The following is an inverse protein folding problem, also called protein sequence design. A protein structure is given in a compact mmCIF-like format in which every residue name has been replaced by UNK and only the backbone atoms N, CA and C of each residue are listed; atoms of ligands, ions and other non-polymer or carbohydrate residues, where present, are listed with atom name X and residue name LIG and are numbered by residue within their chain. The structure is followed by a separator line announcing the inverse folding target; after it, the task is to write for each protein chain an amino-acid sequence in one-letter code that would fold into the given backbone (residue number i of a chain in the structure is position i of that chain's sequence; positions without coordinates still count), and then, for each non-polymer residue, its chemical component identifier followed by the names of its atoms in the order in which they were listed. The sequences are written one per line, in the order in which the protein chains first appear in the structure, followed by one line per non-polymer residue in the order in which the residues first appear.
data_IF_121881860679
#
_entry.id   IF_121881860679
#
_cell.length_a   1.000
_cell.length_b   1.000
_cell.length_c   1.000
_cell.angle_alpha   90.00
_cell.angle_beta   90.00
_cell.angle_gamma   90.00
#
_symmetry.space_group_name_H-M   'P 1'
#
loop_
_entity.id
_entity.type
_entity.pdbx_description
1 polymer ?
#
# COMPACT_ATOMS: atom_id res chain seq x y z
N UNK A 1 -13.91 -11.95 -4.50
CA UNK A 1 -14.94 -11.59 -4.18
C UNK A 1 -14.83 -11.23 -3.06
N UNK A 2 -14.94 -10.15 -2.39
CA UNK A 2 -15.27 -9.61 -1.05
C UNK A 2 -16.57 -10.59 -0.42
N UNK A 3 -16.39 -11.10 0.68
CA UNK A 3 -17.36 -11.95 1.60
C UNK A 3 -17.32 -10.95 3.32
N UNK A 4 -18.47 -10.76 3.30
CA UNK A 4 -19.02 -10.40 4.59
C UNK A 4 -20.24 -10.50 5.45
N UNK A 5 -20.39 -10.27 6.66
CA UNK A 5 -21.79 -10.99 7.16
C UNK A 5 -21.34 -10.38 8.55
N UNK A 6 -22.34 -10.64 9.61
CA UNK A 6 -22.20 -10.14 10.78
C UNK A 6 -21.44 -11.27 11.59
N UNK A 7 -20.40 -10.81 12.58
CA UNK A 7 -19.96 -11.58 13.25
C UNK A 7 -20.07 -11.75 14.90
N UNK A 8 -20.67 -12.56 15.39
CA UNK A 8 -20.61 -12.48 17.16
C UNK A 8 -19.68 -11.98 18.07
N UNK A 9 -19.50 -10.84 18.75
CA UNK A 9 -18.70 -10.38 19.37
C UNK A 9 -17.94 -11.98 20.50
N UNK A 10 -16.64 -12.14 20.54
CA UNK A 10 -15.90 -13.02 21.21
C UNK A 10 -15.39 -14.27 20.49
N UNK A 11 -16.47 -14.37 19.16
CA UNK A 11 -16.58 -15.65 18.77
C UNK A 11 -15.40 -15.78 17.68
N UNK A 12 -14.48 -14.66 17.73
CA UNK A 12 -13.11 -15.20 16.59
C UNK A 12 -13.63 -15.04 14.93
N UNK A 13 -12.83 -14.86 14.14
CA UNK A 13 -12.69 -14.77 12.84
C UNK A 13 -13.72 -15.60 12.22
N UNK A 14 -14.93 -15.56 12.08
CA UNK A 14 -15.49 -16.57 10.99
C UNK A 14 -15.29 -17.04 10.15
N UNK A 15 -15.56 -18.47 9.67
CA UNK A 15 -14.85 -18.85 8.24
C UNK A 15 -15.53 -18.20 6.95
N UNK A 16 -15.23 -18.39 6.08
CA UNK A 16 -15.57 -17.51 4.98
C UNK A 16 -16.55 -17.82 4.32
N UNK A 17 -17.05 -19.30 4.06
CA UNK A 17 -18.19 -19.87 4.17
C UNK A 17 -19.42 -19.82 4.56
N UNK A 18 -18.99 -18.83 5.77
CA UNK A 18 -20.62 -18.60 6.74
C UNK A 18 -21.01 -17.56 6.53
N UNK A 19 -19.82 -16.45 5.79
CA UNK A 19 -20.48 -15.33 5.33
C UNK A 19 -21.56 -15.12 3.91
N UNK A 20 -22.48 -14.72 4.62
CA UNK A 20 -23.77 -14.91 3.25
C UNK A 20 -23.64 -14.17 2.39
N UNK A 21 -23.20 -12.81 2.61
CA UNK A 21 -23.28 -11.93 1.80
C UNK A 21 -21.96 -11.73 0.76
N UNK A 22 -21.70 -11.44 -0.40
CA UNK A 22 -20.71 -11.49 -1.37
C UNK A 22 -20.82 -10.37 -2.11
N UNK A 23 -19.41 -9.73 -2.50
CA UNK A 23 -19.51 -8.15 -3.54
C UNK A 23 -18.43 -8.85 -4.48
N UNK A 24 -18.59 -8.73 -5.52
CA UNK A 24 -17.87 -8.84 -6.58
C UNK A 24 -16.43 -8.07 -6.63
N UNK A 25 -15.28 -8.52 -7.02
CA UNK A 25 -14.11 -6.95 -6.87
C UNK A 25 -14.25 -6.63 -8.06
N UNK A 26 -14.74 -7.02 -9.42
CA UNK A 26 -14.65 -6.33 -10.54
C UNK A 26 -15.83 -5.45 -10.64
N UNK A 27 -16.86 -5.43 -9.64
CA UNK A 27 -18.56 -4.49 -9.30
C UNK A 27 -17.87 -3.30 -8.57
N UNK A 28 -16.42 -2.95 -7.86
CA UNK A 28 -16.32 -2.28 -6.83
C UNK A 28 -16.01 -0.64 -7.77
N UNK A 29 -16.94 0.10 -7.49
CA UNK A 29 -17.02 1.77 -8.35
C UNK A 29 -15.94 2.35 -7.98
N UNK A 30 -15.93 2.35 -6.40
CA UNK A 30 -15.08 3.64 -5.66
C UNK A 30 -15.01 3.27 -4.22
N UNK A 31 -14.29 3.96 -3.86
CA UNK A 31 -14.46 4.11 -2.07
C UNK A 31 -14.21 5.86 -1.95
N UNK A 32 -14.96 5.57 -0.80
CA UNK A 32 -14.82 7.14 -0.15
C UNK A 32 -14.75 6.98 1.50
N UNK A 33 -14.42 7.97 1.71
CA UNK A 33 -13.75 8.15 3.60
C UNK A 33 -14.13 9.13 4.07
N UNK A 34 -14.44 8.83 5.57
CA UNK A 34 -14.67 10.34 6.50
C UNK A 34 -15.90 10.68 6.23
N UNK A 35 -16.16 12.28 5.85
CA UNK A 35 -17.46 13.03 5.64
C UNK A 35 -18.17 12.19 4.39
N UNK A 36 -17.33 12.20 3.43
CA UNK A 36 -17.83 11.66 1.98
C UNK A 36 -18.03 10.75 2.12
N UNK A 37 -18.64 9.67 3.06
CA UNK A 37 -19.17 7.83 3.13
C UNK A 37 -20.86 8.57 3.42
N UNK A 38 -21.81 7.98 2.86
CA UNK A 38 -23.04 8.28 2.99
C UNK A 38 -23.90 8.19 4.47
N UNK A 39 -23.40 7.16 5.25
CA UNK A 39 -23.38 6.92 6.68
C UNK A 39 -22.99 7.85 7.46
N UNK A 40 -22.19 8.38 6.95
CA UNK A 40 -21.38 9.65 8.24
C UNK A 40 -22.50 11.13 7.35
N UNK A 41 -23.08 11.10 6.32
CA UNK A 41 -23.59 12.53 5.84
C UNK A 41 -25.11 12.56 6.59
N UNK A 42 -25.76 11.34 6.95
CA UNK A 42 -26.92 11.79 7.76
C UNK A 42 -26.87 11.14 9.18
N UNK A 43 -25.73 11.54 9.68
CA UNK A 43 -25.79 11.47 11.16
C UNK A 43 -24.90 12.44 11.24
N UNK A 44 -25.35 13.53 10.82
CA UNK A 44 -24.62 15.33 11.04
C UNK A 44 -24.85 15.30 12.47
N UNK A 45 -24.09 15.63 13.10
CA UNK A 45 -23.72 16.49 14.95
C UNK A 45 -23.71 15.03 15.88
N UNK A 46 -23.70 13.70 15.43
CA UNK A 46 -23.69 12.68 16.54
C UNK A 46 -22.24 12.12 15.77
N UNK A 47 -21.62 12.26 15.52
CA UNK A 47 -20.06 11.77 15.04
C UNK A 47 -19.00 12.45 15.81
N UNK A 48 -18.39 11.51 16.45
CA UNK A 48 -17.07 11.99 17.00
C UNK A 48 -15.72 12.29 15.84
N UNK A 49 -15.22 12.59 15.97
CA UNK A 49 -13.88 13.35 15.29
C UNK A 49 -13.45 11.75 14.75
N UNK A 50 -12.85 10.62 15.63
CA UNK A 50 -12.14 9.69 15.65
C UNK A 50 -13.01 8.58 14.95
N UNK A 51 -14.83 8.58 14.91
CA UNK A 51 -15.36 7.94 14.01
C UNK A 51 -15.46 8.23 12.65
N UNK A 52 -15.26 9.51 12.39
CA UNK A 52 -14.95 10.40 10.82
C UNK A 52 -13.19 9.97 10.32
N UNK A 53 -12.67 10.11 11.41
CA UNK A 53 -10.78 9.16 10.92
C UNK A 53 -11.38 7.67 9.99
N UNK A 54 -12.17 7.20 10.94
CA UNK A 54 -11.76 5.51 10.61
C UNK A 54 -13.06 5.34 9.74
N UNK A 55 -14.22 6.18 9.22
CA UNK A 55 -14.96 6.08 8.15
C UNK A 55 -14.71 5.51 6.84
N UNK A 56 -14.79 4.82 6.37
CA UNK A 56 -14.89 4.48 4.93
C UNK A 56 -16.12 3.48 4.14
N UNK A 57 -15.74 3.59 2.60
CA UNK A 57 -17.28 2.86 1.80
C UNK A 57 -16.38 2.65 0.96
N UNK A 58 -17.53 1.59 0.35
CA UNK A 58 -17.41 0.77 -0.73
C UNK A 58 -18.50 1.11 -1.93
N UNK A 59 -18.45 1.81 -3.06
CA UNK A 59 -19.28 1.99 -3.71
C UNK A 59 -19.23 0.89 -5.03
N UNK A 60 -20.61 0.01 -5.02
CA UNK A 60 -20.65 -1.06 -5.93
C UNK A 60 -22.00 -0.50 -7.32
N UNK A 61 -23.19 -0.02 -7.01
CA UNK A 61 -23.92 0.79 -7.26
C UNK A 61 -23.85 1.79 -7.43
N UNK A 62 -24.70 2.73 -8.40
CA UNK A 62 -25.15 4.08 -8.74
C UNK A 62 -25.89 4.62 -6.80
N UNK A 63 -26.66 3.44 -6.08
CA UNK A 63 -27.38 4.13 -4.95
C UNK A 63 -26.84 3.39 -3.96
N UNK A 64 -26.10 2.21 -3.77
CA UNK A 64 -25.51 1.18 -3.12
C UNK A 64 -23.96 1.62 -2.81
N UNK A 65 -23.82 1.43 -1.18
CA UNK A 65 -22.66 1.74 -1.04
C UNK A 65 -22.73 0.60 0.78
N UNK A 66 -21.68 -0.16 0.67
CA UNK A 66 -21.32 -0.76 1.92
C UNK A 66 -20.42 0.07 2.87
N UNK A 67 -20.70 0.07 3.92
CA UNK A 67 -20.45 1.20 4.88
C UNK A 67 -19.69 0.77 5.94
N UNK A 68 -18.13 1.36 5.94
CA UNK A 68 -17.70 0.54 7.35
C UNK A 68 -17.05 1.54 8.39
N UNK A 69 -16.88 1.30 9.48
CA UNK A 69 -15.88 1.55 10.43
C UNK A 69 -15.05 1.09 10.91
N UNK A 70 -13.84 1.57 10.80
CA UNK A 70 -12.49 0.93 10.93
C UNK A 70 -12.34 0.41 12.27
N UNK A 71 -11.69 -0.81 13.10
CA UNK A 71 -11.80 -0.73 14.42
C UNK A 71 -10.28 -0.29 15.34
N UNK A 72 -9.23 0.14 14.11
CA UNK A 72 -8.38 0.68 14.34
C UNK A 72 -7.52 1.53 12.86
N UNK A 73 -6.55 2.35 13.67
CA UNK A 73 -5.97 3.32 12.24
C UNK A 73 -5.58 2.40 11.26
N UNK A 74 -4.81 1.30 11.54
CA UNK A 74 -3.97 0.16 11.20
C UNK A 74 -4.99 -0.10 10.24
N UNK A 75 -6.18 -0.60 10.33
CA UNK A 75 -6.87 -1.90 9.94
C UNK A 75 -7.50 -0.81 8.75
N UNK A 76 -7.63 0.73 9.01
CA UNK A 76 -8.68 1.72 8.09
C UNK A 76 -7.64 1.94 7.30
N UNK A 77 -5.88 1.59 7.46
CA UNK A 77 -4.69 1.85 6.37
C UNK A 77 -4.72 0.57 5.32
N UNK A 78 -4.81 -0.42 5.81
CA UNK A 78 -5.14 -1.78 5.55
C UNK A 78 -5.89 -2.08 4.61
N UNK A 79 -7.16 -1.42 4.99
CA UNK A 79 -8.60 -1.51 3.59
C UNK A 79 -8.07 -0.45 2.99
N UNK A 80 -8.12 0.36 3.10
CA UNK A 80 -8.33 1.69 2.27
C UNK A 80 -7.00 1.21 1.16
N UNK A 81 -6.08 0.92 1.74
CA UNK A 81 -4.85 0.62 0.89
C UNK A 81 -5.05 -0.15 -0.80
N UNK A 82 -5.77 -1.14 0.64
CA UNK A 82 -6.05 -2.33 -0.69
C UNK A 82 -6.76 -2.71 -1.13
N UNK A 83 -7.95 -1.45 -1.12
CA UNK A 83 -9.29 -1.12 -1.92
C UNK A 83 -9.04 -0.16 -3.23
N UNK A 84 -7.23 0.73 -2.87
CA UNK A 84 -6.87 1.75 -3.80
C UNK A 84 -6.25 0.52 -4.73
N UNK A 85 -5.52 -0.24 -4.51
CA UNK A 85 -4.81 -1.32 -5.32
C UNK A 85 -5.48 -2.00 -5.91
N UNK A 86 -6.87 -2.66 -5.65
CA UNK A 86 -7.96 -3.16 -6.41
C UNK A 86 -8.39 -2.46 -7.60
N UNK A 87 -8.46 -0.96 -7.09
CA UNK A 87 -9.03 -0.24 -8.20
C UNK A 87 -8.29 0.52 -8.74
N UNK A 88 -6.90 0.03 -8.69
CA UNK A 88 -6.06 0.89 -9.73
C UNK A 88 -5.45 1.96 -9.67
N UNK A 89 -5.34 2.11 -7.88
CA UNK A 89 -4.81 2.98 -7.65
C UNK A 89 -4.07 3.12 -6.41
N UNK A 90 -2.92 4.60 -6.38
CA UNK A 90 -1.47 3.94 -5.69
C UNK A 90 -2.30 3.99 -4.13
N UNK A 91 -1.44 3.31 -3.45
CA UNK A 91 -1.73 3.75 -1.74
C UNK A 91 -1.23 4.61 -1.33
N UNK A 92 -1.97 5.32 0.01
CA UNK A 92 -1.70 6.36 -0.10
C UNK A 92 -1.37 6.99 1.28
N UNK A 93 -2.10 5.40 2.28
CA UNK A 93 -1.44 5.85 3.67
C UNK A 93 -0.46 6.03 4.40
N UNK A 94 -0.57 6.88 5.51
CA UNK A 94 0.93 6.99 6.55
C UNK A 94 1.63 5.96 6.73
N UNK A 95 0.60 4.53 7.13
CA UNK A 95 1.73 3.03 7.03
C UNK A 95 1.85 2.92 5.84
N UNK A 96 2.05 2.74 4.51
CA UNK A 96 2.79 2.29 3.46
C UNK A 96 3.84 2.85 3.21
N UNK A 97 4.14 4.32 3.33
CA UNK A 97 4.53 5.48 3.66
C UNK A 97 6.08 5.42 4.51
N UNK A 98 5.21 4.67 5.48
CA UNK A 98 6.47 4.37 6.59
C UNK A 98 7.54 2.77 6.85
N UNK A 99 6.28 1.99 5.76
CA UNK A 99 7.06 0.78 5.50
C UNK A 99 7.86 0.78 4.17
N UNK A 100 6.98 1.62 3.60
CA UNK A 100 8.37 1.79 2.17
C UNK A 100 9.53 2.50 2.46
N UNK A 101 9.88 3.41 3.65
CA UNK A 101 10.88 3.91 3.83
C UNK A 101 11.82 3.05 5.13
N UNK A 102 11.04 1.94 5.58
CA UNK A 102 12.17 1.50 6.33
C UNK A 102 12.52 0.27 5.25
N UNK A 103 11.76 -0.38 4.13
CA UNK A 103 12.27 -1.21 3.57
C UNK A 103 13.39 -0.65 2.65
N UNK A 104 13.03 1.02 2.16
CA UNK A 104 13.90 1.36 1.35
C UNK A 104 15.54 1.55 1.83
N UNK A 105 14.56 2.04 3.20
CA UNK A 105 16.28 2.36 4.08
C UNK A 105 17.28 1.06 4.69
N UNK A 106 16.67 -0.10 4.37
CA UNK A 106 17.32 -1.75 4.40
C UNK A 106 18.16 -1.78 3.26
N UNK A 107 17.05 -1.61 2.24
CA UNK A 107 17.89 -2.10 0.86
C UNK A 107 19.19 -1.07 0.32
N UNK A 108 19.21 0.48 0.27
CA UNK A 108 19.66 1.17 0.19
C UNK A 108 21.44 1.13 1.08
N UNK A 109 21.24 0.93 2.72
CA UNK A 109 22.18 0.62 3.48
C UNK A 109 22.72 -0.73 2.85
N UNK A 110 22.03 -2.17 2.40
CA UNK A 110 22.64 -3.19 1.85
C UNK A 110 23.36 -2.85 0.48
N UNK A 111 23.16 -2.06 -0.09
CA UNK A 111 23.88 -1.67 -1.21
C UNK A 111 25.13 -0.65 -0.70
N UNK A 112 24.88 0.21 0.33
CA UNK A 112 26.07 0.88 0.43
C UNK A 112 27.29 0.07 1.49
N UNK A 113 27.29 -1.03 2.03
CA UNK A 113 28.26 -1.65 2.18
C UNK A 113 29.18 -1.95 2.11
N UNK A 114 29.41 -2.26 0.37
CA UNK A 114 31.12 -2.42 -0.31
C UNK A 114 31.57 -0.52 -0.04
N UNK A 115 31.05 0.59 -0.14
CA UNK A 115 31.24 1.61 -0.05
C UNK A 115 31.65 2.49 1.43
N UNK A 116 31.65 1.46 2.54
CA UNK A 116 31.86 1.96 3.67
C UNK A 116 33.08 2.34 3.96
N UNK A 117 33.09 3.42 4.77
CA UNK A 117 34.52 4.60 4.55
C UNK A 117 34.85 5.20 3.39
N UNK A 118 34.16 5.42 2.35
CA UNK A 118 34.50 5.87 1.37
C UNK A 118 33.72 7.09 1.36
N UNK A 119 34.28 8.29 0.56
CA UNK A 119 33.89 9.76 0.21
C UNK A 119 32.67 9.52 -0.33
N UNK A 120 31.42 9.61 -1.01
CA UNK A 120 30.67 9.51 -1.92
C UNK A 120 30.35 10.53 -2.10
N UNK A 121 30.44 11.28 -3.28
CA UNK A 121 30.59 12.66 -4.24
C UNK A 121 29.34 13.40 -4.58
N UNK A 122 29.20 14.54 -3.68
CA UNK A 122 27.85 15.14 -4.17
C UNK A 122 27.13 15.55 -5.32
N UNK A 123 27.71 14.90 -6.46
CA UNK A 123 28.05 14.96 -7.86
C UNK A 123 28.31 13.91 -8.74
N UNK A 124 27.87 13.84 -9.73
CA UNK A 124 28.12 12.95 -10.48
C UNK A 124 29.86 12.90 -11.39
N UNK A 125 30.37 11.94 -10.88
CA UNK A 125 31.79 11.98 -11.78
C UNK A 125 31.81 12.04 -13.25
N UNK A 126 32.67 12.96 -14.12
CA UNK A 126 32.64 13.36 -15.10
C UNK A 126 32.94 11.70 -16.11
N UNK A 127 31.77 11.29 -16.80
CA UNK A 127 32.18 10.06 -17.51
C UNK A 127 33.08 9.97 -18.48
N UNK A 128 34.35 9.37 -18.51
CA UNK A 128 35.30 9.73 -19.38
C UNK A 128 34.98 9.28 -20.75
N UNK A 129 35.89 9.71 -22.00
CA UNK A 129 35.51 9.81 -23.32
C UNK A 129 36.17 7.58 -23.32
N UNK A 130 35.44 7.37 -24.17
CA UNK A 130 36.00 6.12 -24.79
C UNK A 130 37.19 5.69 -25.23
N UNK A 131 38.02 4.71 -24.34
CA UNK A 131 39.26 4.49 -24.88
C UNK A 131 39.73 4.75 -26.80
N UNK A 132 40.37 4.98 -26.85
CA UNK A 132 40.97 4.96 -28.28
C UNK A 132 41.16 3.66 -29.06
N UNK A 133 41.16 2.47 -28.13
CA UNK A 133 41.46 1.41 -28.47
C UNK A 133 40.77 0.24 -27.40
N UNK A 134 40.85 -1.19 -28.29
CA UNK A 134 40.22 -2.38 -26.91
C UNK A 134 40.88 -3.02 -27.08
N UNK A 135 42.74 -3.15 -27.13
CA UNK A 135 43.40 -4.02 -26.70
C UNK A 135 43.68 -3.86 -25.09
N UNK A 136 42.62 -4.96 -24.78
CA UNK A 136 42.69 -5.07 -23.20
C UNK A 136 44.16 -5.47 -22.60
N UNK A 137 44.22 -5.36 -21.58
CA UNK A 137 45.78 -6.13 -21.14
C UNK A 137 45.79 -7.47 -20.27
N UNK A 138 44.65 -7.90 -20.14
CA UNK A 138 43.90 -8.93 -19.49
C UNK A 138 43.02 -10.07 -20.57
N UNK A 139 43.25 -11.18 -20.63
CA UNK A 139 42.50 -12.24 -21.60
C UNK A 139 41.40 -12.37 -20.28
N UNK A 140 40.36 -12.01 -20.37
CA UNK A 140 39.22 -12.95 -19.50
C UNK A 140 38.74 -14.23 -19.78
N UNK A 141 38.99 -14.70 -21.21
CA UNK A 141 38.98 -16.12 -21.90
C UNK A 141 39.54 -16.99 -20.82
N UNK A 142 40.80 -17.19 -20.14
CA UNK A 142 41.24 -17.67 -18.92
C UNK A 142 40.95 -18.34 -18.04
N UNK A 143 39.45 -17.60 -17.64
CA UNK A 143 39.11 -17.24 -16.12
C UNK A 143 37.77 -18.28 -15.79
N UNK A 144 37.61 -19.48 -16.53
CA UNK A 144 36.66 -20.22 -17.00
C UNK A 144 36.72 -22.13 -16.65
N UNK A 145 38.08 -22.27 -15.95
CA UNK A 145 38.64 -23.53 -15.73
C UNK A 145 38.74 -23.51 -14.04
#
# INVERSE_FOLDING_TARGET
MLHYGDAEEDTGVPPIETLQKKIPVADIKGLLTGKDCPHMKENKGKQTKEQLDLAFSITYDVEDSLNFIAPSRTDFCLWTDGLSVLLGREMSSESMRSELEILLSMEIKLRLLDLENVQIPETAPVVPKPPSNYNFCYDLSQTEQ
#
